data_IF_441433634812
#
_entry.id   IF_441433634812
#
_cell.length_a   1.000
_cell.length_b   1.000
_cell.length_c   1.000
_cell.angle_alpha   90.00
_cell.angle_beta   90.00
_cell.angle_gamma   90.00
#
_symmetry.space_group_name_H-M   'P 1'
#
loop_
_entity.id
_entity.type
_entity.pdbx_description
1 polymer ?
#
# COMPACT_ATOMS: atom_id res chain seq x y z
N UNK A 1 -48.54 -66.49 -71.28
CA UNK A 1 -48.34 -67.62 -69.86
C UNK A 1 -47.19 -67.43 -70.37
N UNK A 2 -46.12 -67.55 -70.16
CA UNK A 2 -44.36 -67.73 -70.43
C UNK A 2 -43.83 -67.73 -69.07
N UNK A 3 -42.63 -68.82 -69.40
CA UNK A 3 -41.58 -69.32 -68.56
C UNK A 3 -40.60 -69.66 -69.48
N UNK A 4 -39.73 -68.83 -68.83
CA UNK A 4 -38.29 -69.22 -69.47
C UNK A 4 -36.85 -68.05 -68.31
N UNK A 5 -36.07 -68.72 -67.81
CA UNK A 5 -34.64 -69.32 -67.67
C UNK A 5 -34.12 -68.74 -67.92
N UNK A 6 -33.30 -68.74 -66.65
CA UNK A 6 -32.08 -67.80 -66.49
C UNK A 6 -30.80 -68.12 -65.19
N UNK A 7 -29.71 -68.45 -65.66
CA UNK A 7 -28.76 -68.99 -64.82
C UNK A 7 -28.37 -68.51 -63.95
N UNK A 8 -27.58 -68.74 -62.78
CA UNK A 8 -26.43 -68.47 -61.31
C UNK A 8 -25.66 -67.61 -61.71
N UNK A 9 -25.20 -66.66 -60.47
CA UNK A 9 -24.20 -66.21 -60.30
C UNK A 9 -23.94 -65.91 -58.70
N UNK A 10 -23.16 -66.85 -58.18
CA UNK A 10 -22.80 -67.09 -56.62
C UNK A 10 -21.51 -65.77 -56.31
N UNK A 11 -22.42 -64.65 -55.76
CA UNK A 11 -21.69 -63.39 -55.28
C UNK A 11 -21.31 -63.49 -53.41
N UNK A 12 -20.11 -64.47 -52.99
CA UNK A 12 -19.72 -64.47 -51.65
C UNK A 12 -19.53 -63.14 -51.22
N UNK A 13 -20.33 -62.63 -50.58
CA UNK A 13 -19.67 -61.11 -49.82
C UNK A 13 -19.42 -61.30 -48.40
N UNK A 14 -18.19 -60.77 -47.98
CA UNK A 14 -18.08 -60.88 -46.62
C UNK A 14 -18.62 -60.06 -45.80
N UNK A 15 -18.72 -60.44 -44.21
CA UNK A 15 -19.79 -59.28 -43.39
C UNK A 15 -19.23 -58.10 -43.42
N UNK A 16 -20.47 -57.24 -42.43
CA UNK A 16 -20.50 -55.60 -42.32
C UNK A 16 -19.42 -55.57 -41.08
N UNK A 17 -19.28 -54.18 -41.23
CA UNK A 17 -18.33 -53.50 -40.60
C UNK A 17 -19.17 -52.69 -40.10
N UNK A 18 -19.74 -52.28 -38.45
CA UNK A 18 -20.47 -50.87 -38.24
C UNK A 18 -19.87 -49.82 -38.32
N UNK A 19 -19.90 -49.22 -38.60
CA UNK A 19 -19.77 -47.43 -39.02
C UNK A 19 -20.92 -46.62 -37.73
N UNK A 20 -20.71 -46.99 -36.69
CA UNK A 20 -21.78 -45.88 -35.48
C UNK A 20 -21.15 -44.01 -35.96
N UNK A 21 -21.96 -43.20 -36.24
CA UNK A 21 -21.33 -42.15 -36.24
C UNK A 21 -21.70 -41.79 -34.77
N UNK A 22 -20.64 -40.65 -34.48
CA UNK A 22 -21.24 -38.98 -33.70
C UNK A 22 -20.64 -37.79 -34.07
N UNK A 23 -21.38 -37.26 -34.77
CA UNK A 23 -21.57 -35.77 -34.60
C UNK A 23 -21.36 -35.05 -34.26
N UNK A 24 -20.17 -34.63 -33.69
CA UNK A 24 -19.34 -33.53 -32.73
C UNK A 24 -18.93 -32.80 -33.21
N UNK A 25 -19.69 -31.63 -32.95
CA UNK A 25 -19.33 -30.38 -32.95
C UNK A 25 -17.76 -29.41 -31.86
N UNK A 26 -16.79 -28.99 -32.57
CA UNK A 26 -16.21 -27.79 -32.54
C UNK A 26 -16.05 -27.84 -31.19
N UNK A 27 -14.60 -27.88 -30.43
CA UNK A 27 -14.03 -26.56 -30.01
C UNK A 27 -12.40 -26.74 -30.02
N UNK A 28 -11.23 -26.19 -30.62
CA UNK A 28 -9.86 -26.02 -30.32
C UNK A 28 -8.69 -26.60 -29.30
N UNK A 29 -8.02 -27.78 -29.04
CA UNK A 29 -7.18 -27.77 -28.65
C UNK A 29 -5.94 -27.48 -29.43
N UNK A 30 -5.53 -26.15 -29.37
CA UNK A 30 -3.80 -25.98 -30.15
C UNK A 30 -2.96 -26.34 -29.16
N UNK A 31 -1.93 -27.16 -29.58
CA UNK A 31 -0.47 -27.55 -28.83
C UNK A 31 0.71 -26.18 -29.38
N UNK A 32 0.86 -25.76 -28.06
CA UNK A 32 1.93 -24.76 -27.72
C UNK A 32 2.86 -25.15 -26.63
N UNK A 33 3.82 -26.38 -26.90
CA UNK A 33 5.51 -26.19 -26.51
C UNK A 33 6.23 -24.93 -27.26
N UNK A 34 7.00 -24.62 -26.56
CA UNK A 34 8.23 -24.23 -27.63
C UNK A 34 8.31 -22.12 -27.24
N UNK A 35 8.12 -21.77 -25.72
CA UNK A 35 8.93 -20.91 -25.44
C UNK A 35 9.31 -20.75 -23.78
N UNK A 36 10.64 -21.56 -23.90
CA UNK A 36 10.88 -21.81 -22.03
C UNK A 36 12.69 -21.48 -22.47
N UNK A 37 13.47 -20.59 -23.38
CA UNK A 37 14.68 -20.20 -23.32
C UNK A 37 15.18 -19.18 -23.71
N UNK A 38 14.31 -17.86 -23.26
CA UNK A 38 15.11 -16.83 -23.39
C UNK A 38 15.36 -15.68 -22.51
N UNK A 39 15.22 -16.42 -21.05
CA UNK A 39 15.40 -15.53 -20.02
C UNK A 39 16.40 -15.71 -19.11
N UNK A 40 17.78 -16.42 -19.70
CA UNK A 40 18.77 -16.48 -19.16
C UNK A 40 19.90 -15.99 -19.79
N UNK A 41 20.84 -15.19 -19.22
CA UNK A 41 22.14 -14.62 -19.60
C UNK A 41 21.90 -13.12 -20.08
N UNK A 42 21.88 -12.36 -19.00
CA UNK A 42 22.31 -11.06 -19.16
C UNK A 42 21.98 -9.82 -17.14
N UNK A 43 22.00 -10.88 -16.39
CA UNK A 43 21.81 -10.19 -15.18
C UNK A 43 23.39 -10.25 -14.95
N UNK A 44 24.53 -9.92 -15.65
CA UNK A 44 25.99 -10.05 -15.24
C UNK A 44 26.36 -8.45 -14.73
N UNK A 45 26.59 -8.57 -13.25
CA UNK A 45 27.54 -7.85 -12.61
C UNK A 45 26.94 -6.42 -12.61
N UNK A 46 26.09 -6.32 -11.57
CA UNK A 46 26.26 -5.18 -10.58
C UNK A 46 25.64 -5.33 -9.54
N UNK A 47 26.03 -7.00 -8.51
CA UNK A 47 26.42 -7.47 -7.54
C UNK A 47 26.60 -6.70 -6.39
N UNK A 48 26.38 -5.22 -6.01
CA UNK A 48 27.24 -4.83 -5.48
C UNK A 48 26.38 -5.44 -3.67
N UNK A 49 26.94 -6.11 -2.94
CA UNK A 49 26.34 -6.50 -2.12
C UNK A 49 25.49 -5.49 -1.06
N UNK A 50 25.02 -4.48 -1.13
CA UNK A 50 24.32 -3.89 0.20
C UNK A 50 22.37 -3.60 -0.29
N UNK A 51 21.82 -4.52 -0.39
CA UNK A 51 20.21 -4.08 -0.59
C UNK A 51 19.93 -3.61 0.31
N UNK A 52 20.56 -3.46 1.29
CA UNK A 52 19.70 -2.86 2.58
C UNK A 52 20.22 -0.93 2.57
N UNK A 53 21.10 -0.37 2.05
CA UNK A 53 21.78 0.69 2.02
C UNK A 53 20.54 1.42 1.51
N UNK A 54 20.13 0.90 0.05
CA UNK A 54 19.15 1.77 -1.24
C UNK A 54 17.76 1.80 -0.49
N UNK A 55 17.56 1.03 0.45
CA UNK A 55 16.11 0.86 0.87
C UNK A 55 16.14 2.19 2.47
N UNK A 56 17.27 2.08 3.07
CA UNK A 56 17.38 3.05 4.22
C UNK A 56 17.27 4.12 3.88
N UNK A 57 18.21 4.52 2.67
CA UNK A 57 18.32 6.02 2.00
C UNK A 57 17.14 6.23 1.18
N UNK A 58 16.28 5.28 0.88
CA UNK A 58 14.86 5.63 0.36
C UNK A 58 13.65 6.39 1.74
N UNK A 59 13.77 5.59 2.86
CA UNK A 59 13.00 5.79 3.68
C UNK A 59 13.40 7.23 4.50
N UNK A 60 14.83 7.29 4.42
CA UNK A 60 15.21 9.05 4.95
C UNK A 60 14.87 9.92 4.03
N UNK A 61 15.25 9.79 3.15
CA UNK A 61 14.47 10.45 2.24
C UNK A 61 13.29 10.94 1.86
N UNK A 62 12.34 10.03 2.27
CA UNK A 62 10.78 10.33 2.16
C UNK A 62 10.39 10.66 3.62
N UNK A 63 10.89 10.90 4.54
CA UNK A 63 11.28 11.51 5.67
C UNK A 63 11.77 12.85 6.00
N UNK A 64 12.58 13.20 5.02
CA UNK A 64 13.23 14.31 4.79
C UNK A 64 12.04 14.97 4.65
N UNK A 65 11.62 14.59 2.98
CA UNK A 65 10.91 15.42 2.39
C UNK A 65 9.60 15.45 2.38
N UNK A 66 9.38 14.47 3.65
CA UNK A 66 7.78 14.76 4.61
C UNK A 66 8.07 16.13 6.04
N UNK A 67 9.17 16.01 6.45
CA UNK A 67 9.01 17.03 7.68
C UNK A 67 9.46 18.11 6.95
N UNK A 68 10.33 18.76 5.83
CA UNK A 68 10.63 20.01 4.96
C UNK A 68 9.59 20.12 4.73
N UNK A 69 8.51 19.46 4.28
CA UNK A 69 6.77 19.49 3.38
C UNK A 69 6.11 20.64 4.54
N UNK A 70 6.05 19.59 5.47
CA UNK A 70 5.68 19.88 6.83
C UNK A 70 5.47 20.70 7.38
N UNK A 71 6.99 21.90 7.55
CA UNK A 71 7.00 23.17 7.63
C UNK A 71 7.04 24.18 6.76
N UNK A 72 7.32 23.87 6.17
CA UNK A 72 7.24 24.62 4.96
C UNK A 72 5.46 25.13 4.78
N UNK A 73 4.72 24.22 4.73
CA UNK A 73 3.10 24.22 4.79
C UNK A 73 2.48 24.88 6.12
N UNK A 74 3.43 24.51 7.38
CA UNK A 74 3.20 25.35 8.70
C UNK A 74 3.38 26.75 8.40
N UNK A 75 4.60 27.13 7.85
CA UNK A 75 5.07 28.68 7.86
C UNK A 75 4.27 29.02 6.88
N UNK A 76 3.52 28.97 5.72
CA UNK A 76 2.46 29.50 4.29
C UNK A 76 1.45 29.65 5.09
N UNK A 77 0.78 28.70 5.94
CA UNK A 77 -0.56 28.86 6.98
C UNK A 77 -0.20 30.23 7.61
N UNK A 78 0.73 30.31 8.10
CA UNK A 78 1.20 31.22 9.29
C UNK A 78 0.89 32.84 8.73
N UNK A 79 1.57 32.65 7.44
CA UNK A 79 1.62 33.94 6.73
C UNK A 79 -0.03 34.41 6.02
N UNK A 80 -0.72 33.26 5.94
CA UNK A 80 -2.33 33.06 5.35
C UNK A 80 -3.28 33.70 6.07
N UNK A 81 -2.53 33.29 7.57
CA UNK A 81 -3.63 34.19 8.59
C UNK A 81 -3.61 35.96 8.85
N UNK A 82 -2.11 35.89 8.14
CA UNK A 82 -1.88 37.82 8.77
C UNK A 82 -2.23 38.22 7.19
N UNK A 83 -2.66 37.78 6.53
CA UNK A 83 -2.48 38.54 4.96
C UNK A 83 -3.90 39.38 4.97
N UNK A 84 -5.18 38.85 6.13
CA UNK A 84 -6.44 39.58 5.69
C UNK A 84 -6.87 39.92 7.17
N UNK A 85 -7.01 41.31 7.13
CA UNK A 85 -7.95 42.14 7.09
C UNK A 85 -8.96 41.96 6.93
N UNK A 86 -10.31 41.73 7.85
CA UNK A 86 -11.53 41.63 7.45
C UNK A 86 -12.17 40.93 6.24
N UNK A 87 -11.51 40.59 5.01
CA UNK A 87 -12.18 40.18 3.78
C UNK A 87 -12.04 38.70 3.67
N UNK A 88 -10.98 37.86 4.16
CA UNK A 88 -10.59 36.46 3.98
C UNK A 88 -12.08 35.35 4.69
N UNK A 89 -12.07 36.56 6.28
CA UNK A 89 -13.22 35.94 6.89
C UNK A 89 -15.05 35.70 6.16
N UNK A 90 -14.92 36.36 5.23
CA UNK A 90 -16.39 36.42 4.11
C UNK A 90 -16.26 35.20 2.88
N UNK A 91 -15.47 35.11 2.49
CA UNK A 91 -15.44 33.83 1.28
C UNK A 91 -14.16 33.20 0.85
N UNK A 92 -13.32 32.98 1.68
CA UNK A 92 -11.62 32.32 1.36
C UNK A 92 -11.72 31.00 1.92
N UNK A 93 -11.50 29.81 1.61
CA UNK A 93 -11.66 28.82 2.29
C UNK A 93 -9.79 28.11 1.85
N UNK A 94 -9.00 28.70 2.84
CA UNK A 94 -7.74 28.51 3.00
C UNK A 94 -7.20 26.59 3.30
N UNK A 95 -6.87 26.21 2.00
CA UNK A 95 -6.26 25.04 1.62
C UNK A 95 -5.23 24.90 2.12
N UNK A 96 -4.22 25.52 2.09
CA UNK A 96 -2.73 25.75 3.18
C UNK A 96 -2.98 25.27 4.11
N UNK A 97 -3.79 26.06 5.24
CA UNK A 97 -4.29 25.60 6.39
C UNK A 97 -4.76 24.15 6.74
N UNK A 98 -6.08 23.71 5.84
CA UNK A 98 -6.16 22.46 5.86
C UNK A 98 -4.88 21.36 5.99
N UNK A 99 -3.87 21.74 4.52
CA UNK A 99 -3.11 20.62 4.43
C UNK A 99 -1.94 20.72 5.80
N UNK A 100 -1.64 22.24 6.05
CA UNK A 100 -0.57 22.04 7.14
C UNK A 100 -1.40 21.26 8.87
N UNK A 101 -2.94 21.80 8.55
CA UNK A 101 -3.29 20.93 9.67
C UNK A 101 -3.40 19.60 9.48
N UNK A 102 -3.31 19.13 8.34
CA UNK A 102 -3.44 17.38 8.00
C UNK A 102 -1.92 16.50 8.24
N UNK A 103 -0.98 17.73 7.99
CA UNK A 103 0.46 17.59 7.63
C UNK A 103 0.83 17.15 9.47
N UNK A 104 0.50 18.00 10.04
CA UNK A 104 1.08 18.25 11.37
C UNK A 104 0.47 17.32 12.29
N UNK A 105 -0.67 16.28 12.14
CA UNK A 105 -1.32 15.62 12.75
C UNK A 105 -1.10 14.64 13.09
N UNK A 106 -0.59 14.02 14.24
CA UNK A 106 0.20 12.79 14.87
C UNK A 106 -0.30 11.82 14.08
N UNK A 107 -1.46 11.34 13.40
CA UNK A 107 -1.58 10.59 12.53
C UNK A 107 -0.69 10.26 11.20
N UNK A 108 -0.81 11.46 10.53
CA UNK A 108 0.16 11.75 9.78
C UNK A 108 1.61 11.24 9.88
N UNK A 109 2.19 11.62 10.64
CA UNK A 109 3.85 11.37 11.38
C UNK A 109 3.65 9.68 11.41
N UNK A 110 2.99 9.41 11.88
CA UNK A 110 2.67 7.91 12.25
C UNK A 110 2.20 7.00 11.46
N UNK A 111 1.64 7.43 10.67
CA UNK A 111 1.05 6.93 8.83
C UNK A 111 2.42 6.65 7.96
N UNK A 112 3.38 7.66 7.85
CA UNK A 112 4.16 8.01 7.19
C UNK A 112 5.51 6.68 8.07
N UNK A 113 6.26 6.50 9.25
CA UNK A 113 6.76 5.81 10.16
C UNK A 113 6.47 4.02 9.57
N UNK A 114 4.67 3.93 10.05
CA UNK A 114 4.36 2.93 9.48
C UNK A 114 4.31 2.44 7.79
N UNK A 115 4.31 3.23 6.92
CA UNK A 115 4.85 3.52 5.47
C UNK A 115 6.41 3.06 4.94
N UNK A 116 7.21 3.61 5.69
CA UNK A 116 9.04 3.49 6.07
C UNK A 116 9.03 1.67 6.10
N UNK A 117 8.24 1.00 7.42
CA UNK A 117 8.49 -0.06 7.45
C UNK A 117 7.88 -0.87 6.40
N UNK A 118 6.58 -0.68 6.03
CA UNK A 118 6.18 -1.57 5.02
C UNK A 118 7.31 -1.61 3.59
N UNK A 119 7.71 -0.19 3.42
CA UNK A 119 8.73 -0.55 2.28
C UNK A 119 10.10 -0.70 2.13
N UNK A 120 10.65 -1.01 3.31
CA UNK A 120 11.56 -1.87 4.18
C UNK A 120 12.08 -3.12 4.16
N UNK A 121 10.39 -3.77 3.94
CA UNK A 121 10.23 -4.99 3.91
C UNK A 121 9.76 -5.40 2.63
N UNK A 122 9.58 -4.46 1.74
CA UNK A 122 8.78 -4.62 0.14
C UNK A 122 10.18 -5.48 -0.88
N UNK A 123 11.78 -4.90 -0.09
CA UNK A 123 12.17 -5.21 -1.48
C UNK A 123 12.98 -6.49 -0.76
N UNK A 124 12.70 -7.43 0.14
CA UNK A 124 13.24 -8.76 -0.17
C UNK A 124 11.88 -9.63 0.24
N UNK A 125 11.81 -10.38 -1.06
CA UNK A 125 11.17 -11.85 -0.87
C UNK A 125 11.58 -12.84 -0.82
N UNK A 126 13.17 -12.91 -0.55
CA UNK A 126 14.33 -13.99 -0.16
C UNK A 126 14.24 -14.11 1.01
N UNK A 127 13.84 -15.31 1.47
CA UNK A 127 14.74 -16.26 2.68
C UNK A 127 14.68 -15.60 4.21
N UNK A 128 14.93 -14.10 4.73
CA UNK A 128 15.27 -14.14 6.01
C UNK A 128 13.35 -13.77 6.77
N UNK A 129 12.77 -14.36 7.42
CA UNK A 129 11.09 -14.31 7.51
C UNK A 129 11.89 -13.27 8.84
N UNK A 130 12.74 -13.72 9.86
CA UNK A 130 12.86 -13.53 11.10
C UNK A 130 13.48 -12.06 11.51
N UNK A 131 14.39 -11.42 10.59
CA UNK A 131 14.66 -9.69 10.46
C UNK A 131 13.69 -8.76 10.11
N UNK A 132 13.04 -9.51 9.83
CA UNK A 132 11.43 -8.57 9.31
C UNK A 132 11.14 -7.24 9.92
N UNK A 133 10.96 -7.77 11.23
CA UNK A 133 9.72 -6.57 12.17
C UNK A 133 11.48 -5.63 12.80
N UNK A 134 12.72 -6.16 12.59
CA UNK A 134 13.50 -4.94 12.92
C UNK A 134 13.98 -4.29 12.17
N UNK A 135 13.92 -5.11 11.46
CA UNK A 135 14.30 -3.90 9.68
C UNK A 135 13.27 -3.11 9.53
N UNK A 136 12.04 -3.14 9.85
CA UNK A 136 10.50 -2.56 9.59
C UNK A 136 10.97 -1.38 10.79
N UNK A 137 11.24 -1.58 12.21
CA UNK A 137 11.31 -1.04 13.19
C UNK A 137 12.33 0.13 13.13
N UNK A 138 13.61 -0.12 12.61
CA UNK A 138 15.00 0.89 12.37
C UNK A 138 14.33 1.33 11.22
N UNK A 139 13.48 1.37 9.94
CA UNK A 139 13.05 2.24 9.02
C UNK A 139 11.91 2.86 9.78
N UNK A 140 11.28 2.89 10.48
CA UNK A 140 10.35 3.82 11.13
C UNK A 140 11.40 5.08 12.29
N UNK A 141 12.27 4.22 13.10
CA UNK A 141 13.38 5.53 13.46
C UNK A 141 14.06 6.35 12.85
N UNK A 142 14.21 6.06 11.62
CA UNK A 142 15.23 6.49 10.42
C UNK A 142 14.09 7.81 10.05
N UNK A 143 13.43 7.49 9.86
CA UNK A 143 12.46 8.08 8.89
C UNK A 143 11.42 9.31 9.80
N UNK A 144 11.63 9.00 11.05
CA UNK A 144 10.92 10.13 11.76
C UNK A 144 12.51 11.15 12.54
N UNK A 145 13.14 10.21 12.67
CA UNK A 145 14.22 11.87 12.75
C UNK A 145 14.53 12.28 11.71
N UNK A 146 14.40 11.69 10.45
CA UNK A 146 14.94 12.46 9.43
C UNK A 146 13.47 13.62 9.41
N UNK A 147 12.79 13.10 9.33
CA UNK A 147 11.40 14.39 9.22
C UNK A 147 11.29 15.53 10.00
N UNK A 148 11.81 14.84 11.53
CA UNK A 148 11.93 16.11 12.71
C UNK A 148 12.83 16.78 12.24
N UNK A 149 14.12 16.13 11.96
CA UNK A 149 15.63 17.08 11.57
C UNK A 149 15.08 18.02 10.60
N UNK A 150 14.71 17.58 9.57
CA UNK A 150 13.98 18.34 8.07
C UNK A 150 13.17 19.40 8.53
N UNK A 151 12.25 19.30 9.16
CA UNK A 151 10.98 20.23 9.93
C UNK A 151 11.90 21.08 10.40
N UNK A 152 12.87 21.01 11.59
CA UNK A 152 13.39 21.90 12.24
C UNK A 152 14.42 22.71 11.20
N UNK A 153 15.25 21.91 10.57
CA UNK A 153 15.88 22.42 9.78
C UNK A 153 15.61 23.93 8.87
N UNK A 154 13.85 23.55 8.03
CA UNK A 154 13.03 24.11 7.17
C UNK A 154 12.70 25.34 8.01
N UNK A 155 12.21 24.89 9.54
CA UNK A 155 11.58 26.04 10.32
C UNK A 155 12.71 26.83 10.49
N UNK A 156 14.17 26.73 10.90
CA UNK A 156 14.71 27.90 10.67
C UNK A 156 15.08 28.80 9.93
N UNK A 157 14.90 28.28 8.37
CA UNK A 157 15.22 28.64 7.01
C UNK A 157 14.03 29.38 6.97
N UNK A 158 12.86 29.38 7.24
CA UNK A 158 12.00 30.09 7.25
C UNK A 158 11.30 31.21 7.82
N UNK A 159 12.12 31.25 9.37
CA UNK A 159 11.54 32.45 10.39
C UNK A 159 12.93 32.69 10.80
N UNK A 160 14.10 32.48 10.39
CA UNK A 160 15.22 33.25 10.49
C UNK A 160 15.80 33.05 11.91
N UNK A 161 15.53 31.86 12.79
CA UNK A 161 15.34 31.63 14.01
C UNK A 161 16.45 30.55 14.63
N UNK A 162 17.57 31.05 15.04
CA UNK A 162 18.61 29.31 14.98
C UNK A 162 18.36 28.45 16.14
N UNK A 163 18.70 27.26 15.33
CA UNK A 163 18.69 25.85 15.47
C UNK A 163 18.10 25.24 17.24
N UNK A 164 18.95 26.73 18.02
CA UNK A 164 19.51 25.98 19.54
C UNK A 164 18.39 26.54 20.16
N UNK A 165 17.51 27.36 19.44
CA UNK A 165 16.26 27.42 20.17
C UNK A 165 15.00 26.30 20.56
N UNK A 166 15.30 25.64 19.21
CA UNK A 166 14.10 24.45 19.29
C UNK A 166 14.88 23.38 19.86
N UNK A 167 16.15 23.89 21.04
CA UNK A 167 16.59 22.40 21.23
C UNK A 167 16.10 21.51 22.41
N UNK A 168 15.24 21.66 23.34
CA UNK A 168 13.94 20.98 24.24
C UNK A 168 12.89 20.90 23.57
N UNK A 169 12.39 21.32 22.17
CA UNK A 169 11.52 20.61 21.32
C UNK A 169 11.93 19.20 20.62
N UNK A 170 13.20 19.66 19.71
CA UNK A 170 14.00 18.71 19.00
C UNK A 170 14.55 17.72 19.71
N UNK A 171 14.63 17.56 21.22
CA UNK A 171 15.25 16.38 22.19
C UNK A 171 13.80 15.47 22.43
N UNK A 172 12.58 15.95 22.69
CA UNK A 172 11.58 15.83 23.26
C UNK A 172 10.64 14.76 21.95
N UNK A 173 10.89 15.39 20.88
CA UNK A 173 10.43 14.79 19.52
C UNK A 173 11.41 13.53 19.03
N UNK A 174 13.06 13.86 19.23
CA UNK A 174 13.54 12.43 19.02
C UNK A 174 13.79 11.53 19.53
N UNK A 175 13.14 11.68 21.04
CA UNK A 175 12.92 10.76 22.22
C UNK A 175 11.55 9.90 21.47
N UNK A 176 10.63 11.28 20.89
CA UNK A 176 9.68 10.32 20.58
C UNK A 176 9.48 9.04 19.50
N UNK A 177 10.43 10.00 18.96
CA UNK A 177 10.92 9.23 17.28
C UNK A 177 11.38 7.79 17.58
N UNK A 178 12.41 7.94 18.45
CA UNK A 178 13.21 6.45 18.88
C UNK A 178 12.14 5.40 19.93
N UNK A 179 11.31 5.87 20.51
CA UNK A 179 10.06 5.23 21.30
C UNK A 179 9.06 4.75 20.26
N UNK A 180 8.32 5.31 19.53
CA UNK A 180 7.19 5.26 18.86
C UNK A 180 7.60 4.79 17.43
N UNK A 181 8.90 5.26 16.27
CA UNK A 181 9.42 4.83 15.98
C UNK A 181 9.51 3.34 15.73
N UNK A 182 9.87 2.64 16.58
CA UNK A 182 10.18 0.74 16.46
C UNK A 182 8.43 -0.01 16.42
N UNK A 183 8.00 0.26 17.13
CA UNK A 183 6.57 0.11 17.40
C UNK A 183 6.15 -0.02 16.38
N UNK A 184 5.70 1.58 15.70
CA UNK A 184 4.78 2.26 14.22
C UNK A 184 5.85 1.38 13.08
N UNK A 185 7.16 1.29 13.11
CA UNK A 185 8.11 0.59 11.36
C UNK A 185 7.77 -1.03 11.78
N UNK A 186 7.57 -1.85 13.10
CA UNK A 186 6.94 -2.82 13.31
C UNK A 186 5.57 -3.34 12.70
N UNK A 187 4.95 -2.60 13.22
CA UNK A 187 3.46 -2.81 12.63
C UNK A 187 3.60 -2.41 10.88
N UNK A 188 4.04 -1.37 10.32
CA UNK A 188 4.31 -1.45 9.09
C UNK A 188 5.18 -2.71 8.20
N UNK A 189 5.74 -3.22 8.77
CA UNK A 189 6.59 -4.54 8.65
C UNK A 189 5.55 -5.62 8.23
N UNK A 190 4.15 -5.64 9.01
CA UNK A 190 3.41 -6.81 9.77
C UNK A 190 1.95 -6.77 8.68
N UNK A 191 2.16 -5.51 8.15
CA UNK A 191 0.69 -4.95 6.74
C UNK A 191 1.26 -5.94 5.69
N UNK A 192 2.36 -6.78 5.28
CA UNK A 192 2.67 -7.67 4.29
C UNK A 192 1.84 -9.35 4.85
N UNK A 193 1.62 -9.26 6.33
CA UNK A 193 1.60 -10.84 6.49
C UNK A 193 0.15 -11.05 6.19
N UNK A 194 -0.37 -12.30 5.39
CA UNK A 194 -1.21 -12.62 4.96
C UNK A 194 -2.20 -13.08 6.25
N UNK A 195 -3.46 -12.60 6.44
CA UNK A 195 -4.24 -13.42 7.66
C UNK A 195 -4.72 -12.06 8.65
N UNK A 196 -5.74 -11.83 9.84
CA UNK A 196 -6.03 -10.88 10.62
C UNK A 196 -4.69 -9.83 11.12
N UNK A 197 -3.58 -10.30 11.08
CA UNK A 197 -2.25 -9.66 11.86
C UNK A 197 -2.65 -8.21 10.66
N UNK A 198 -2.20 -8.73 9.42
CA UNK A 198 -1.79 -8.02 8.14
C UNK A 198 -3.23 -6.73 7.66
N UNK A 199 -4.33 -7.06 8.72
CA UNK A 199 -5.70 -6.64 8.40
C UNK A 199 -5.24 -5.31 9.44
N UNK A 200 -4.95 -6.01 10.33
CA UNK A 200 -4.89 -4.96 11.82
C UNK A 200 -4.02 -3.46 11.74
N UNK A 201 -2.82 -4.01 11.16
CA UNK A 201 -1.76 -3.13 10.60
C UNK A 201 -2.12 -2.15 9.56
N UNK A 202 -2.91 -2.43 8.35
CA UNK A 202 -3.05 -1.61 7.65
C UNK A 202 -4.33 -0.82 8.19
N UNK A 203 -5.07 -1.47 8.92
CA UNK A 203 -6.18 -0.48 9.65
C UNK A 203 -5.79 0.75 11.00
N UNK A 204 -4.64 0.54 11.60
CA UNK A 204 -4.35 0.76 12.69
C UNK A 204 -3.70 2.62 12.20
N UNK A 205 -3.47 3.31 10.58
CA UNK A 205 -3.01 4.14 10.66
C UNK A 205 -4.77 5.09 10.27
N UNK A 206 -5.68 3.93 9.71
CA UNK A 206 -7.28 5.07 9.92
C UNK A 206 -7.84 4.73 10.84
N UNK A 207 -7.93 4.33 11.39
CA UNK A 207 -8.50 3.99 13.26
C UNK A 207 -7.62 5.22 13.94
N UNK A 208 -6.35 5.30 13.92
CA UNK A 208 -6.04 6.40 15.06
C UNK A 208 -6.04 7.83 14.37
N UNK A 209 -6.21 7.66 13.01
CA UNK A 209 -6.99 8.92 12.51
C UNK A 209 -8.28 9.07 12.64
N UNK A 210 -9.15 8.46 12.86
CA UNK A 210 -10.40 8.45 13.21
C UNK A 210 -10.50 9.00 14.78
N UNK A 211 -9.96 8.05 15.60
CA UNK A 211 -9.67 8.61 16.87
C UNK A 211 -9.62 9.74 17.19
N UNK A 212 -8.15 10.11 16.69
CA UNK A 212 -8.00 11.72 16.66
C UNK A 212 -8.84 12.69 16.81
N UNK A 213 -9.76 12.42 15.37
CA UNK A 213 -10.91 13.35 14.97
C UNK A 213 -11.50 13.23 15.83
N UNK A 214 -12.02 12.55 16.69
CA UNK A 214 -13.07 12.14 17.44
C UNK A 214 -12.74 12.98 18.94
N UNK A 215 -11.66 12.24 19.48
CA UNK A 215 -11.31 13.22 20.85
C UNK A 215 -10.67 14.76 20.44
N UNK A 216 -9.95 14.99 19.48
CA UNK A 216 -9.33 16.38 19.39
C UNK A 216 -9.94 16.64 17.83
N UNK A 217 -10.96 17.39 17.83
CA UNK A 217 -11.23 17.93 16.70
C UNK A 217 -10.68 19.29 16.07
N UNK A 218 -9.99 19.39 14.94
CA UNK A 218 -9.19 19.76 14.43
C UNK A 218 -9.68 21.28 14.30
N UNK A 219 -9.45 22.45 14.77
CA UNK A 219 -9.64 23.55 14.34
C UNK A 219 -9.83 24.82 15.54
N UNK A 220 -9.67 26.13 15.42
CA UNK A 220 -10.82 26.92 15.72
C UNK A 220 -11.60 27.59 14.95
N UNK A 221 -12.27 27.21 13.94
CA UNK A 221 -13.55 27.59 13.41
C UNK A 221 -14.08 26.24 12.81
N UNK A 222 -15.57 26.06 12.97
CA UNK A 222 -16.68 25.08 12.57
C UNK A 222 -16.22 24.52 11.11
N UNK A 223 -16.24 25.51 10.01
CA UNK A 223 -15.93 24.97 8.90
C UNK A 223 -14.83 24.27 8.45
N UNK A 224 -13.49 24.61 8.80
CA UNK A 224 -12.55 23.80 8.54
C UNK A 224 -12.23 22.73 9.40
N UNK A 225 -12.63 22.61 10.70
CA UNK A 225 -12.99 21.21 11.55
C UNK A 225 -13.98 20.15 10.30
N UNK A 226 -15.17 20.82 9.95
CA UNK A 226 -16.15 20.22 9.03
C UNK A 226 -15.49 19.19 7.92
N UNK A 227 -14.66 20.32 7.47
CA UNK A 227 -13.78 19.78 5.94
C UNK A 227 -12.88 18.53 6.53
N UNK A 228 -12.20 18.88 7.16
CA UNK A 228 -11.14 18.03 8.24
C UNK A 228 -11.42 16.59 8.28
N UNK A 229 -12.47 16.75 8.94
CA UNK A 229 -13.57 15.40 9.12
C UNK A 229 -14.09 14.65 7.99
N UNK A 230 -14.74 15.63 7.20
CA UNK A 230 -15.15 14.29 6.13
C UNK A 230 -14.03 14.29 5.31
N UNK A 231 -13.30 14.77 5.11
CA UNK A 231 -11.71 14.43 4.62
C UNK A 231 -11.28 12.71 5.20
N UNK A 232 -10.92 13.12 6.46
CA UNK A 232 -10.77 12.27 7.73
C UNK A 232 -11.85 10.81 7.50
N UNK A 233 -12.99 11.22 7.42
CA UNK A 233 -13.82 9.63 8.06
C UNK A 233 -14.16 9.11 6.24
N UNK A 234 -13.81 10.06 5.17
CA UNK A 234 -14.34 9.62 3.75
C UNK A 234 -12.64 8.19 3.61
N UNK A 235 -11.61 9.15 3.68
CA UNK A 235 -10.30 8.15 3.47
C UNK A 235 -10.38 7.03 4.45
N UNK A 236 -10.68 6.93 5.46
CA UNK A 236 -10.83 5.85 6.48
C UNK A 236 -12.01 5.24 6.18
N UNK A 237 -13.19 5.31 5.80
CA UNK A 237 -13.70 4.18 5.69
C UNK A 237 -13.45 3.70 3.86
N UNK A 238 -13.04 4.31 3.02
CA UNK A 238 -12.30 3.53 1.78
C UNK A 238 -11.23 2.99 2.36
N UNK A 239 -10.53 3.33 2.97
CA UNK A 239 -9.21 2.41 3.22
C UNK A 239 -9.75 1.27 3.84
N UNK A 240 -10.86 1.20 4.89
CA UNK A 240 -10.92 0.24 5.51
C UNK A 240 -11.97 -0.43 4.87
N UNK A 241 -12.97 -0.25 3.95
CA UNK A 241 -13.84 -0.96 3.05
C UNK A 241 -13.06 -1.91 1.67
N UNK A 242 -11.59 -0.81 1.54
CA UNK A 242 -10.33 -1.56 0.56
C UNK A 242 -10.35 -2.95 0.91
N UNK A 243 -9.40 -2.73 2.44
CA UNK A 243 -9.04 -3.09 3.10
C UNK A 243 -9.64 -4.78 3.26
N UNK A 244 -10.60 -4.39 3.92
CA UNK A 244 -12.07 -5.64 4.11
C UNK A 244 -12.39 -6.37 2.46
N UNK A 245 -12.97 -5.95 1.72
CA UNK A 245 -13.35 -6.06 0.99
C UNK A 245 -12.11 -7.43 -0.46
N UNK A 246 -10.82 -7.03 -0.21
CA UNK A 246 -9.53 -7.66 -0.42
C UNK A 246 -9.25 -8.98 0.36
N UNK A 247 -9.08 -8.52 1.88
CA UNK A 247 -9.46 -10.17 2.70
C UNK A 247 -10.48 -11.10 2.96
N UNK A 248 -11.52 -10.43 2.52
CA UNK A 248 -12.77 -11.24 2.11
C UNK A 248 -12.52 -11.94 0.72
N UNK A 249 -12.13 -11.36 -0.39
CA UNK A 249 -12.27 -12.04 -1.52
C UNK A 249 -11.10 -13.06 -1.56
N UNK A 250 -9.57 -12.83 -0.34
CA UNK A 250 -8.74 -13.88 -0.65
C UNK A 250 -9.01 -14.86 0.10
N UNK A 251 -9.63 -14.82 1.59
CA UNK A 251 -10.94 -15.77 1.74
C UNK A 251 -11.81 -16.84 1.31
N UNK A 252 -12.83 -16.38 0.52
CA UNK A 252 -13.62 -16.76 -0.35
C UNK A 252 -13.09 -18.09 -1.49
N UNK A 253 -11.89 -17.21 -1.85
CA UNK A 253 -11.12 -18.25 -3.17
C UNK A 253 -10.61 -19.36 -1.99
N UNK A 254 -10.12 -19.61 -0.92
CA UNK A 254 -9.52 -20.39 0.30
C UNK A 254 -11.01 -21.63 -0.02
N UNK A 255 -12.00 -21.16 0.42
CA UNK A 255 -12.78 -22.03 1.04
C UNK A 255 -13.42 -22.55 0.19
N UNK A 256 -13.43 -22.37 -1.80
CA UNK A 256 -14.21 -22.86 -3.07
C UNK A 256 -12.86 -23.98 -3.04
N UNK A 257 -11.69 -23.60 -2.87
CA UNK A 257 -11.21 -24.43 -3.22
C UNK A 257 -11.08 -26.01 -2.22
N UNK A 258 -11.57 -25.94 -1.49
CA UNK A 258 -11.42 -27.15 -0.22
C UNK A 258 -12.59 -27.71 -0.60
N UNK A 259 -13.63 -27.26 -1.02
CA UNK A 259 -15.04 -28.25 -1.64
C UNK A 259 -14.70 -29.22 -2.48
N UNK A 260 -13.52 -28.87 -3.39
CA UNK A 260 -13.94 -29.99 -4.84
C UNK A 260 -12.94 -31.61 -4.54
N UNK A 261 -12.78 -31.29 -3.48
CA UNK A 261 -11.81 -32.56 -2.88
C UNK A 261 -12.66 -33.47 -2.20
N UNK A 262 -14.32 -33.60 -2.36
CA UNK A 262 -14.86 -34.93 -1.49
C UNK A 262 -15.89 -35.95 -2.60
N UNK A 263 -15.04 -37.21 -2.67
CA UNK A 263 -15.57 -38.34 -3.38
C UNK A 263 -17.05 -38.91 -2.96
#
# INVERSE_FOLDING_TARGET
MSCSGTEPADCSAPPAYAADAPTGTCSGFLPTAHVTTWFGRMSSMNDNPRPGWKSLVGVLAAGAVFGAATSLANAVAHLSVDLESREATTSGWSIIEIVSGLLDSGWAWAGLAVLAGFLATRAKRSGLGARTPARGAVAGVVTLLAATAAYYAMDTVVHDVPLGSYGHDTVYWWAASVLLGPILGAIGSCARRPGAIGVLAKVTVPVGAAVQMVAMPPGRNEVIMTIGQWVVWTTAAVTIGVVAVRFLGLRGRRNHSGEVDLP
#
